data_IF_955997413812
#
_entry.id   IF_955997413812
#
_cell.length_a   1.000
_cell.length_b   1.000
_cell.length_c   1.000
_cell.angle_alpha   90.00
_cell.angle_beta   90.00
_cell.angle_gamma   90.00
#
_symmetry.space_group_name_H-M   'P 1'
#
loop_
_entity.id
_entity.type
_entity.pdbx_description
1 polymer ?
#
# COMPACT_ATOMS: atom_id res chain seq x y z
N UNK A 1 -19.94 26.44 8.70
CA UNK A 1 -18.20 26.29 8.69
C UNK A 1 -18.01 24.75 8.32
N UNK A 2 -17.71 24.55 7.12
CA UNK A 2 -17.33 23.85 6.78
C UNK A 2 -16.15 22.80 7.23
N UNK A 3 -16.53 22.09 8.27
CA UNK A 3 -15.48 20.91 9.15
C UNK A 3 -14.60 20.56 8.13
N UNK A 4 -14.05 20.57 7.94
CA UNK A 4 -13.16 19.10 7.16
C UNK A 4 -13.03 18.12 7.80
N UNK A 5 -13.79 17.07 7.46
CA UNK A 5 -13.75 16.05 8.20
C UNK A 5 -12.67 14.99 7.51
N UNK A 6 -11.62 15.03 8.25
CA UNK A 6 -10.44 13.30 7.84
C UNK A 6 -11.11 11.85 7.70
N UNK A 7 -11.26 11.64 6.54
CA UNK A 7 -11.74 10.16 6.44
C UNK A 7 -10.87 9.00 7.01
N UNK A 8 -9.59 9.63 6.89
CA UNK A 8 -8.45 8.64 7.48
C UNK A 8 -7.33 9.22 6.88
N UNK A 9 -6.14 8.42 7.37
CA UNK A 9 -4.42 8.93 6.67
C UNK A 9 -3.38 7.66 6.34
N UNK A 10 -2.54 8.08 5.47
CA UNK A 10 -2.08 7.00 4.85
C UNK A 10 -0.50 7.58 6.06
N UNK A 11 0.49 7.00 6.32
CA UNK A 11 1.53 6.90 6.86
C UNK A 11 2.62 6.12 6.88
N UNK A 12 3.91 6.51 6.73
CA UNK A 12 5.14 5.72 6.68
C UNK A 12 5.91 5.19 8.24
N UNK A 13 5.68 3.55 8.15
CA UNK A 13 6.00 3.30 9.31
C UNK A 13 7.58 3.12 9.16
N UNK A 14 8.05 2.29 8.49
CA UNK A 14 9.51 2.02 8.06
C UNK A 14 10.07 1.24 8.85
N UNK A 15 10.53 1.63 10.17
CA UNK A 15 10.93 0.49 11.06
C UNK A 15 10.29 0.70 12.55
N UNK A 16 10.45 -0.25 13.33
CA UNK A 16 10.11 -0.33 14.60
C UNK A 16 11.41 0.06 15.18
N UNK A 17 12.68 0.43 14.67
CA UNK A 17 13.73 0.69 15.76
C UNK A 17 14.20 2.24 15.65
N UNK A 18 13.88 2.76 16.71
CA UNK A 18 14.50 4.17 16.49
C UNK A 18 15.83 4.44 15.68
N UNK A 19 16.85 4.00 15.68
CA UNK A 19 17.91 4.02 15.28
C UNK A 19 18.31 3.92 14.28
N UNK A 20 17.42 3.05 13.02
CA UNK A 20 17.21 2.93 12.07
C UNK A 20 16.70 3.89 11.19
N UNK A 21 15.78 4.44 11.93
CA UNK A 21 14.58 5.53 11.36
C UNK A 21 15.65 6.91 11.34
N UNK A 22 16.39 7.06 12.89
CA UNK A 22 17.95 7.84 12.45
C UNK A 22 18.45 7.94 11.30
N UNK A 23 19.35 6.44 10.72
CA UNK A 23 19.90 6.13 10.04
C UNK A 23 19.24 6.77 8.49
N UNK A 24 17.72 6.31 8.22
CA UNK A 24 17.26 6.75 7.23
C UNK A 24 16.78 8.44 7.37
N UNK A 25 17.42 9.05 7.93
CA UNK A 25 17.00 10.93 8.05
C UNK A 25 15.68 10.79 8.84
N UNK A 26 14.87 10.07 9.40
CA UNK A 26 13.50 10.36 9.68
C UNK A 26 13.56 10.53 11.19
N UNK A 27 13.24 11.76 11.63
CA UNK A 27 13.01 12.32 12.98
C UNK A 27 11.79 11.74 13.46
N UNK A 28 10.73 11.76 13.25
CA UNK A 28 9.89 10.63 13.78
C UNK A 28 10.30 9.37 15.08
N UNK A 29 9.60 9.66 15.95
CA UNK A 29 9.58 8.60 17.06
C UNK A 29 8.70 7.32 16.46
N UNK A 30 9.16 6.17 17.13
CA UNK A 30 8.53 4.98 16.57
C UNK A 30 7.16 5.05 17.35
N UNK A 31 6.79 5.60 18.65
CA UNK A 31 5.85 5.75 19.12
C UNK A 31 4.75 6.13 18.72
N UNK A 32 5.08 7.41 17.76
CA UNK A 32 4.51 8.06 16.95
C UNK A 32 3.01 7.37 15.96
N UNK A 33 3.96 6.14 15.44
CA UNK A 33 2.93 5.54 14.64
C UNK A 33 2.10 4.71 15.33
N UNK A 34 2.26 4.05 16.70
CA UNK A 34 1.68 3.32 17.05
C UNK A 34 0.30 3.97 17.43
N UNK A 35 0.59 5.52 18.27
CA UNK A 35 -0.30 6.40 18.87
C UNK A 35 -1.31 6.86 17.56
N UNK A 36 -0.99 6.91 16.79
CA UNK A 36 -1.82 7.18 15.40
C UNK A 36 -2.39 6.23 14.58
N UNK A 37 -2.17 5.08 14.57
CA UNK A 37 -2.73 3.79 14.48
C UNK A 37 -3.85 3.41 15.52
N UNK A 38 -3.54 3.75 16.70
CA UNK A 38 -4.42 3.62 18.08
C UNK A 38 -5.73 4.73 17.93
N UNK A 39 -5.21 6.20 17.21
CA UNK A 39 -6.27 7.09 17.01
C UNK A 39 -6.96 6.67 16.12
N UNK A 40 -6.75 6.14 15.21
CA UNK A 40 -7.55 6.11 13.73
C UNK A 40 -8.58 5.19 14.02
N UNK A 41 -7.99 3.84 14.36
CA UNK A 41 -8.76 2.61 15.31
C UNK A 41 -9.85 2.94 15.70
N UNK A 42 -9.23 3.50 17.26
CA UNK A 42 -10.45 4.37 17.93
C UNK A 42 -11.82 5.16 17.19
N UNK A 43 -11.41 6.07 16.77
CA UNK A 43 -11.74 7.11 15.71
C UNK A 43 -12.99 6.21 14.50
N UNK A 44 -12.88 5.22 14.41
CA UNK A 44 -13.17 4.18 13.15
C UNK A 44 -12.72 4.91 11.80
N UNK A 45 -12.13 5.24 11.48
CA UNK A 45 -10.95 6.31 10.03
C UNK A 45 -10.33 5.17 9.70
N UNK A 46 -10.07 5.73 8.25
CA UNK A 46 -8.88 5.01 7.25
C UNK A 46 -7.75 4.32 8.15
N UNK A 47 -7.13 3.71 7.59
CA UNK A 47 -5.61 3.87 8.47
C UNK A 47 -5.25 3.06 7.51
N UNK A 48 -3.93 3.15 6.60
CA UNK A 48 -2.75 2.79 5.80
C UNK A 48 -1.26 2.88 5.95
N UNK A 49 -1.11 1.87 6.43
CA UNK A 49 0.61 1.85 6.74
C UNK A 49 1.47 1.47 6.01
N UNK A 50 2.80 2.10 5.37
CA UNK A 50 3.80 1.99 4.81
C UNK A 50 5.01 1.09 6.04
N UNK A 51 5.76 -0.02 5.61
CA UNK A 51 6.96 -0.29 6.19
C UNK A 51 7.48 -1.07 5.18
N UNK A 52 8.91 -0.78 5.53
CA UNK A 52 10.50 -1.25 4.58
C UNK A 52 10.84 -2.55 5.18
N UNK A 53 11.35 -3.62 4.92
CA UNK A 53 12.02 -4.39 5.44
C UNK A 53 13.36 -5.05 4.47
N UNK A 54 14.26 -5.71 5.44
CA UNK A 54 15.45 -6.14 4.92
C UNK A 54 16.39 -4.70 4.96
N UNK A 55 16.66 -3.97 5.61
CA UNK A 55 17.40 -3.17 5.51
C UNK A 55 18.82 -3.55 6.46
N UNK A 56 19.85 -2.88 6.06
CA UNK A 56 21.39 -3.64 6.17
C UNK A 56 21.55 -4.41 7.86
N UNK A 57 21.27 -3.45 8.95
CA UNK A 57 21.47 -4.32 10.03
C UNK A 57 20.31 -5.21 10.64
N UNK A 58 19.19 -5.64 9.79
CA UNK A 58 17.91 -6.45 9.85
C UNK A 58 18.74 -7.66 10.06
N UNK A 59 17.99 -8.35 10.65
CA UNK A 59 17.47 -10.04 10.38
C UNK A 59 16.48 -10.67 10.12
N UNK A 60 16.44 -11.79 9.43
CA UNK A 60 15.28 -12.26 9.36
C UNK A 60 14.64 -12.69 10.60
N UNK A 61 15.27 -12.77 11.71
CA UNK A 61 14.61 -13.09 13.22
C UNK A 61 13.92 -11.74 13.22
N UNK A 62 14.65 -10.68 13.39
CA UNK A 62 13.82 -9.35 13.62
C UNK A 62 13.00 -8.92 12.83
N UNK A 63 13.01 -8.87 11.62
CA UNK A 63 11.96 -8.41 10.66
C UNK A 63 10.56 -9.23 10.72
N UNK A 64 10.81 -10.73 11.14
CA UNK A 64 9.53 -11.82 11.50
C UNK A 64 9.55 -11.34 12.95
N UNK A 65 9.82 -10.74 13.81
CA UNK A 65 9.03 -10.08 15.15
C UNK A 65 8.62 -8.08 14.45
N UNK A 66 9.01 -7.67 13.29
CA UNK A 66 8.46 -6.38 13.51
C UNK A 66 7.27 -6.83 12.27
N UNK A 67 7.15 -7.55 11.70
CA UNK A 67 6.10 -8.05 10.98
C UNK A 67 4.96 -8.60 11.83
N UNK A 68 5.23 -9.31 12.73
CA UNK A 68 4.43 -9.37 14.18
C UNK A 68 3.57 -8.34 14.81
N UNK A 69 4.43 -6.81 14.96
CA UNK A 69 4.25 -6.15 15.69
C UNK A 69 3.55 -5.11 14.42
N UNK A 70 3.61 -5.19 13.23
CA UNK A 70 2.72 -4.30 12.18
C UNK A 70 1.68 -4.93 12.12
N UNK A 71 1.31 -6.20 11.83
CA UNK A 71 0.14 -7.04 11.82
C UNK A 71 -1.01 -6.75 13.45
N UNK A 72 0.06 -6.47 14.28
CA UNK A 72 -0.65 -6.00 15.74
C UNK A 72 -1.32 -4.54 15.94
N UNK A 73 -0.78 -3.74 14.74
CA UNK A 73 -1.50 -2.45 14.78
C UNK A 73 -2.93 -2.44 13.94
N UNK A 74 -3.14 -3.69 13.46
CA UNK A 74 -4.87 -3.73 12.76
C UNK A 74 -5.08 -2.73 11.88
N UNK A 75 -4.03 -1.72 11.23
CA UNK A 75 -4.48 -1.37 9.89
C UNK A 75 -5.19 -1.67 9.15
N UNK A 76 -5.79 -0.87 8.10
CA UNK A 76 -6.92 -1.17 7.24
C UNK A 76 -6.29 -1.60 5.83
N UNK A 77 -5.34 -1.05 5.65
CA UNK A 77 -4.40 -1.39 4.08
C UNK A 77 -2.66 -1.54 4.94
N UNK A 78 -2.11 -2.14 4.61
CA UNK A 78 -0.75 -2.43 4.50
C UNK A 78 0.34 -2.76 3.37
N UNK A 79 1.44 -1.38 2.85
CA UNK A 79 1.89 -1.92 2.19
C UNK A 79 3.37 -2.02 2.48
N UNK A 80 3.89 -3.61 1.91
CA UNK A 80 5.03 -3.96 2.74
C UNK A 80 6.04 -4.10 1.84
N UNK A 81 7.41 -3.54 1.51
CA UNK A 81 8.39 -3.57 0.66
C UNK A 81 9.57 -3.86 0.93
N UNK A 82 10.46 -4.47 -0.26
CA UNK A 82 11.64 -5.07 0.58
C UNK A 82 12.78 -3.93 0.00
N UNK A 83 14.00 -3.16 0.49
CA UNK A 83 14.48 -2.29 0.44
C UNK A 83 15.20 -2.66 -0.63
N UNK A 84 15.14 -1.59 -1.86
CA UNK A 84 15.57 -1.69 -3.37
C UNK A 84 16.59 -0.19 -3.44
N UNK A 85 17.53 -0.55 -3.34
CA UNK A 85 18.53 0.87 -3.87
C UNK A 85 18.32 0.79 -5.51
N UNK A 86 17.68 2.24 -5.40
CA UNK A 86 17.46 2.91 -6.72
C UNK A 86 18.77 3.71 -7.50
N UNK A 87 19.60 3.04 -8.29
CA UNK A 87 20.11 3.95 -9.31
C UNK A 87 20.31 5.51 -9.12
N UNK A 88 21.62 5.86 -8.47
CA UNK A 88 22.38 6.79 -8.27
C UNK A 88 21.56 7.42 -6.83
N UNK A 89 20.93 6.83 -5.94
CA UNK A 89 21.07 7.62 -4.91
C UNK A 89 21.67 7.52 -3.93
N UNK A 90 21.96 7.81 -2.35
CA UNK A 90 22.82 7.50 -1.83
C UNK A 90 22.69 6.35 -1.12
N UNK A 91 21.60 5.99 -1.12
CA UNK A 91 21.52 3.93 -0.79
C UNK A 91 22.21 3.27 -1.66
N UNK A 92 22.06 3.99 -2.82
CA UNK A 92 22.79 2.77 -3.74
C UNK A 92 24.04 2.75 -4.30
N UNK A 93 24.46 3.97 -3.10
CA UNK A 93 26.11 3.94 -3.35
C UNK A 93 27.00 3.49 -2.05
N UNK A 94 25.86 3.65 -1.29
CA UNK A 94 26.12 2.91 -0.20
C UNK A 94 26.00 1.19 -0.01
N UNK A 95 25.04 0.82 -0.79
CA UNK A 95 25.06 -0.64 -0.26
C UNK A 95 26.39 -1.33 -1.43
N UNK A 96 25.95 -0.74 -3.07
CA UNK A 96 27.24 -1.45 -4.03
C UNK A 96 28.54 -1.24 -3.26
N UNK A 97 28.85 -0.04 -2.81
CA UNK A 97 30.09 -0.34 -1.84
C UNK A 97 30.48 -1.04 -0.78
N UNK A 98 29.62 -1.31 -0.37
CA UNK A 98 29.46 -2.25 1.22
C UNK A 98 29.27 -3.40 0.84
N UNK A 99 28.54 -4.02 -0.01
CA UNK A 99 28.12 -5.06 0.22
C UNK A 99 27.48 -5.80 -1.52
N UNK A 100 27.62 -4.72 -2.20
CA UNK A 100 27.50 -5.22 -3.69
C UNK A 100 25.92 -4.91 -4.06
N UNK A 101 26.00 -5.16 -5.44
CA UNK A 101 24.71 -5.45 -5.78
C UNK A 101 24.45 -6.55 -7.05
N UNK A 102 23.59 -7.76 -6.03
CA UNK A 102 23.31 -8.83 -7.21
C UNK A 102 22.52 -8.78 -8.21
N UNK A 103 22.12 -7.88 -8.78
CA UNK A 103 20.97 -8.08 -9.78
C UNK A 103 21.39 -7.15 -10.70
N UNK A 104 20.93 -7.72 -11.91
CA UNK A 104 21.41 -6.76 -13.36
C UNK A 104 20.49 -6.46 -14.05
N UNK A 105 18.94 -7.32 -14.21
CA UNK A 105 17.87 -6.78 -14.09
C UNK A 105 17.03 -5.97 -13.66
N UNK A 106 16.97 -4.55 -14.56
CA UNK A 106 15.81 -3.93 -14.18
C UNK A 106 14.97 -3.97 -13.88
N UNK A 107 14.46 -4.59 -14.17
CA UNK A 107 12.94 -5.23 -14.07
C UNK A 107 12.58 -6.05 -12.66
N UNK A 108 13.81 -6.57 -12.25
CA UNK A 108 13.04 -6.68 -10.75
C UNK A 108 13.56 -5.69 -9.18
N UNK A 109 13.77 -4.47 -9.76
CA UNK A 109 13.85 -3.39 -8.37
C UNK A 109 12.20 -3.18 -8.67
N UNK A 110 11.54 -3.75 -8.35
CA UNK A 110 10.19 -3.65 -8.41
C UNK A 110 9.69 -3.55 -6.74
N UNK A 111 10.57 -3.58 -5.67
CA UNK A 111 10.69 -3.51 -4.18
C UNK A 111 10.16 -4.12 -3.78
N UNK A 112 9.80 -5.85 -4.27
CA UNK A 112 9.21 -7.28 -3.98
C UNK A 112 10.63 -8.01 -4.06
N UNK A 113 11.40 -7.65 -4.71
CA UNK A 113 12.88 -8.82 -4.67
C UNK A 113 14.06 -8.23 -4.12
N UNK A 114 14.94 -9.31 -3.63
CA UNK A 114 16.80 -9.18 -2.68
C UNK A 114 17.19 -9.02 -4.39
N UNK A 115 17.92 -7.44 -4.42
CA UNK A 115 18.54 -7.08 -5.63
C UNK A 115 19.90 -6.95 -5.24
N UNK A 116 20.32 -6.90 -4.10
CA UNK A 116 21.76 -6.22 -3.02
C UNK A 116 22.11 -7.50 -2.35
N UNK A 117 23.81 -7.81 -2.18
CA UNK A 117 24.04 -8.76 -0.83
C UNK A 117 23.63 -8.29 0.35
N UNK A 118 22.42 -8.66 0.63
CA UNK A 118 22.15 -8.58 1.97
C UNK A 118 23.04 -9.73 3.15
N UNK A 119 23.63 -8.64 4.10
CA UNK A 119 24.87 -8.98 5.04
C UNK A 119 23.86 -10.72 5.83
N UNK A 120 22.94 -10.46 6.23
CA UNK A 120 21.99 -11.36 6.95
C UNK A 120 20.85 -12.49 6.03
N UNK A 121 20.71 -12.29 4.88
CA UNK A 121 19.57 -13.14 4.72
C UNK A 121 19.88 -13.21 3.58
N UNK A 122 19.74 -14.78 2.90
CA UNK A 122 20.06 -15.31 1.51
C UNK A 122 18.98 -14.59 0.42
N UNK A 123 19.16 -15.01 -0.95
CA UNK A 123 17.88 -15.02 -1.69
C UNK A 123 16.60 -16.02 -1.42
N UNK A 124 15.61 -15.04 -1.38
CA UNK A 124 14.19 -15.79 -1.11
C UNK A 124 14.42 -15.54 0.09
N UNK A 125 14.48 -15.05 1.27
CA UNK A 125 14.65 -15.00 2.44
C UNK A 125 13.33 -13.86 2.61
N UNK A 126 13.73 -13.02 2.42
CA UNK A 126 12.93 -11.53 2.22
C UNK A 126 12.13 -11.55 1.44
N UNK A 127 11.48 -12.17 0.79
CA UNK A 127 10.51 -12.35 -0.42
C UNK A 127 9.35 -13.59 0.74
N UNK A 128 10.55 -14.82 1.05
CA UNK A 128 9.14 -15.61 2.16
C UNK A 128 8.15 -14.42 3.46
N UNK A 129 9.19 -13.52 4.03
CA UNK A 129 9.28 -12.65 4.78
C UNK A 129 8.23 -11.72 5.08
N UNK A 130 8.20 -10.96 3.15
CA UNK A 130 7.31 -10.38 2.32
C UNK A 130 5.85 -11.02 2.39
N UNK A 131 5.69 -12.29 2.03
CA UNK A 131 4.61 -12.83 2.00
C UNK A 131 4.03 -13.39 3.01
N UNK A 132 4.60 -13.52 4.46
CA UNK A 132 4.21 -13.77 5.37
C UNK A 132 3.65 -12.26 6.03
N UNK A 133 4.43 -11.21 5.94
CA UNK A 133 4.00 -10.05 6.64
C UNK A 133 2.50 -9.56 5.53
N UNK A 134 2.45 -10.05 4.59
CA UNK A 134 0.73 -9.95 4.02
C UNK A 134 -0.03 -10.78 4.57
N UNK A 135 -0.05 -12.35 4.90
CA UNK A 135 -0.60 -12.69 5.79
C UNK A 135 -1.04 -12.72 6.92
N UNK A 136 0.15 -12.18 7.73
CA UNK A 136 -0.14 -11.56 9.09
C UNK A 136 -0.99 -10.51 8.70
N UNK A 137 -1.19 -9.00 7.91
CA UNK A 137 -1.59 -7.90 8.25
C UNK A 137 -3.04 -8.49 7.28
N UNK A 138 -3.18 -9.43 6.57
CA UNK A 138 -4.17 -9.61 5.78
C UNK A 138 -5.30 -10.76 6.11
N UNK A 139 -5.01 -11.50 7.31
CA UNK A 139 -5.32 -12.38 7.93
C UNK A 139 -7.20 -12.35 8.03
N UNK A 140 -7.62 -13.26 8.33
CA UNK A 140 -9.07 -13.88 8.33
C UNK A 140 -10.01 -12.77 9.63
N UNK A 141 -9.18 -11.83 10.24
CA UNK A 141 -9.88 -10.92 10.96
C UNK A 141 -9.86 -9.48 10.37
N UNK A 142 -9.17 -9.37 9.50
CA UNK A 142 -9.22 -8.32 8.53
C UNK A 142 -10.48 -7.87 7.76
N UNK A 143 -10.75 -8.42 7.26
CA UNK A 143 -12.11 -8.19 6.65
C UNK A 143 -13.38 -7.97 7.41
N UNK A 144 -13.76 -8.60 8.43
CA UNK A 144 -14.16 -8.32 9.19
C UNK A 144 -13.94 -7.10 9.98
N UNK A 145 -12.85 -6.79 10.44
CA UNK A 145 -12.49 -4.96 11.34
C UNK A 145 -12.97 -4.26 9.67
N UNK A 146 -12.42 -4.33 8.30
CA UNK A 146 -12.58 -3.49 7.94
C UNK A 146 -13.92 -2.73 7.34
N UNK A 147 -14.65 -3.90 6.91
CA UNK A 147 -16.48 -3.92 6.58
C UNK A 147 -17.08 -2.88 8.03
N UNK A 148 -16.35 -3.57 8.89
CA UNK A 148 -17.02 -3.35 10.23
C UNK A 148 -17.01 -1.28 10.10
N UNK A 149 -15.70 -0.99 10.01
CA UNK A 149 -15.36 0.12 10.15
C UNK A 149 -15.88 1.16 9.09
N UNK A 150 -16.40 0.49 7.48
CA UNK A 150 -16.63 1.11 6.53
C UNK A 150 -18.18 1.90 6.63
N UNK A 151 -18.81 0.37 6.94
CA UNK A 151 -19.91 0.60 7.26
C UNK A 151 -20.57 1.75 8.73
N UNK A 152 -20.30 1.85 9.75
CA UNK A 152 -20.09 2.50 10.76
C UNK A 152 -19.72 4.24 10.09
N UNK A 153 -18.68 4.25 9.55
CA UNK A 153 -18.28 6.11 8.96
C UNK A 153 -19.29 6.34 7.70
N UNK A 154 -19.86 4.88 7.42
CA UNK A 154 -21.27 5.68 6.25
C UNK A 154 -22.63 5.70 6.92
N UNK A 155 -22.83 5.06 8.32
CA UNK A 155 -23.88 5.29 8.98
C UNK A 155 -24.10 6.65 9.48
N UNK A 156 -22.98 7.09 10.09
CA UNK A 156 -22.59 8.08 10.40
C UNK A 156 -22.33 9.65 9.78
N UNK A 157 -22.22 9.40 8.15
CA UNK A 157 -22.39 10.69 7.50
C UNK A 157 -23.52 10.37 6.55
N UNK A 158 -24.65 9.39 7.36
CA UNK A 158 -26.20 9.87 6.67
C UNK A 158 -25.91 9.98 4.90
N UNK A 159 -24.63 9.21 4.47
CA UNK A 159 -24.58 9.92 2.41
C UNK A 159 -24.83 8.48 1.86
N UNK A 160 -26.15 7.71 1.92
CA UNK A 160 -26.61 6.86 1.12
C UNK A 160 -26.71 7.31 -0.57
N UNK A 161 -27.11 8.86 -0.76
CA UNK A 161 -26.95 9.06 -1.79
C UNK A 161 -26.21 9.12 -2.68
N UNK A 162 -24.57 9.14 -2.50
CA UNK A 162 -23.63 8.92 -2.99
C UNK A 162 -22.90 7.66 -3.31
N UNK A 163 -23.86 6.24 -2.99
CA UNK A 163 -23.35 5.25 -3.60
C UNK A 163 -24.31 4.90 -4.84
N UNK A 164 -25.46 5.54 -5.44
CA UNK A 164 -26.05 5.48 -5.86
C UNK A 164 -25.62 6.48 -7.47
N UNK A 165 -25.49 7.42 -7.05
CA UNK A 165 -25.25 8.32 -7.90
C UNK A 165 -23.44 8.70 -8.20
N UNK A 166 -23.31 8.15 -7.52
CA UNK A 166 -21.14 8.20 -7.79
C UNK A 166 -21.51 7.41 -9.47
N UNK A 167 -21.07 6.51 -9.64
CA UNK A 167 -21.01 5.66 -10.36
C UNK A 167 -21.40 6.27 -12.03
N UNK A 168 -22.87 7.01 -12.05
CA UNK A 168 -24.03 7.83 -12.94
C UNK A 168 -22.73 8.93 -12.81
N UNK A 169 -22.48 9.81 -11.91
CA UNK A 169 -21.72 11.42 -12.32
C UNK A 169 -20.30 11.07 -12.91
N UNK A 170 -19.52 9.79 -12.56
CA UNK A 170 -18.36 9.74 -12.80
C UNK A 170 -18.31 9.21 -14.42
N UNK A 171 -19.60 8.70 -14.57
CA UNK A 171 -20.05 8.47 -16.20
C UNK A 171 -20.19 9.54 -17.20
N UNK A 172 -21.01 10.82 -16.14
CA UNK A 172 -21.55 12.08 -17.14
C UNK A 172 -20.23 13.10 -17.02
N UNK A 173 -19.56 13.59 -16.21
CA UNK A 173 -18.27 13.81 -15.94
C UNK A 173 -17.51 13.87 -17.25
N UNK A 174 -17.12 12.95 -17.80
CA UNK A 174 -15.71 12.73 -18.81
C UNK A 174 -16.18 11.85 -19.93
N UNK A 175 -16.35 12.64 -20.87
CA UNK A 175 -16.98 11.69 -22.01
C UNK A 175 -15.59 11.88 -23.07
N UNK A 176 -14.45 12.62 -22.94
CA UNK A 176 -13.56 12.12 -23.94
C UNK A 176 -12.29 12.32 -22.86
N UNK A 177 -11.67 11.53 -21.56
CA UNK A 177 -10.25 10.55 -21.78
C UNK A 177 -9.82 9.86 -20.62
N UNK A 178 -10.42 9.14 -20.64
CA UNK A 178 -9.64 7.72 -19.84
C UNK A 178 -9.38 6.76 -20.77
N UNK A 179 -7.80 6.17 -21.64
CA UNK A 179 -7.31 6.00 -22.37
C UNK A 179 -7.03 4.36 -22.22
N UNK A 180 -7.90 4.26 -21.07
CA UNK A 180 -7.57 2.64 -20.75
C UNK A 180 -9.21 2.31 -20.67
N UNK A 181 -10.20 2.59 -20.85
CA UNK A 181 -11.87 1.47 -20.98
C UNK A 181 -11.58 2.07 -22.70
N UNK A 182 -11.95 0.51 -23.34
CA UNK A 182 -11.71 -0.25 -24.48
C UNK A 182 -13.03 0.81 -24.69
N UNK A 183 -12.72 1.07 -25.97
CA UNK A 183 -13.93 2.10 -27.25
C UNK A 183 -15.11 1.56 -27.06
N UNK A 184 -16.15 1.60 -26.59
CA UNK A 184 -17.42 1.01 -27.55
C UNK A 184 -17.56 0.54 -28.77
N UNK A 185 -17.55 -0.61 -28.87
CA UNK A 185 -17.69 -1.21 -30.36
C UNK A 185 -19.25 -0.64 -30.16
N UNK A 186 -19.29 0.22 -31.17
CA UNK A 186 -20.57 0.69 -31.72
C UNK A 186 -21.32 -1.09 -32.44
N UNK A 187 -21.59 -1.41 -31.75
CA UNK A 187 -22.59 -2.63 -32.47
C UNK A 187 -23.64 -1.62 -33.50
N UNK A 188 -23.08 -1.93 -34.68
CA UNK A 188 -24.00 -1.21 -35.99
C UNK A 188 -25.41 -1.36 -35.51
N UNK A 189 -25.89 -0.14 -35.69
CA UNK A 189 -27.28 0.73 -36.08
C UNK A 189 -27.57 0.49 -38.07
N UNK A 190 -26.29 -0.69 -38.38
CA UNK A 190 -26.48 -0.31 -39.61
C UNK A 190 -27.50 -1.84 -39.91
N UNK A 191 -28.32 -2.69 -39.61
CA UNK A 191 -28.52 -3.93 -39.74
C UNK A 191 -30.47 -3.61 -39.14
N UNK A 192 -30.94 -2.08 -38.68
CA UNK A 192 -31.98 -2.03 -39.25
C UNK A 192 -33.05 -0.97 -40.20
N UNK A 193 -31.92 -0.50 -41.06
CA UNK A 193 -32.33 0.38 -41.98
C UNK A 193 -32.34 -0.21 -43.54
N UNK A 194 -31.82 -1.57 -43.27
CA UNK A 194 -32.62 -2.92 -44.52
C UNK A 194 -34.06 -3.25 -44.48
N UNK A 195 -34.20 -3.45 -43.53
CA UNK A 195 -36.10 -3.82 -43.49
C UNK A 195 -37.09 -3.16 -43.60
N UNK A 196 -36.75 -1.83 -44.13
CA UNK A 196 -38.01 -0.84 -44.78
C UNK A 196 -37.64 -0.79 -45.79
N UNK A 197 -37.07 -0.83 -46.93
CA UNK A 197 -37.37 -0.80 -48.53
C UNK A 197 -37.67 -2.02 -48.87
N UNK A 198 -38.13 -2.77 -48.93
CA UNK A 198 -39.03 -4.47 -49.27
C UNK A 198 -40.06 -4.24 -49.10
#
# INVERSE_FOLDING_TARGET
>A
MDRWLLDGALFGIESFHQDILKQMHKNEKVQAAFELAQKLNRAGLYSQGYYIIGLSPETPESIAEDLRTLASLELDTTQITIVTPHPQTEMWRELESRFGILEKDWSKFDTKQLVWNHPHCAPGVLESLLEQGFRGCYGNGWLKRTSKKFLATRRIQRDFSSILMGPVRARLASPHRLRYLPPHETVSAEAQAHAASA
#
